data_IF_959361572039
#
_entry.id   IF_959361572039
#
_cell.length_a   1.000
_cell.length_b   1.000
_cell.length_c   1.000
_cell.angle_alpha   90.00
_cell.angle_beta   90.00
_cell.angle_gamma   90.00
#
_symmetry.space_group_name_H-M   'P 1'
#
loop_
_entity.id
_entity.type
_entity.pdbx_description
1 polymer ?
#
# COMPACT_ATOMS: atom_id res chain seq x y z
N UNK A 1 11.89 -8.71 0.28
CA UNK A 1 12.70 -7.97 1.10
C UNK A 1 11.63 -7.16 2.09
N UNK A 2 11.38 -7.34 3.23
CA UNK A 2 10.00 -6.38 4.01
C UNK A 2 10.56 -5.29 4.67
N UNK A 3 9.83 -3.80 4.81
CA UNK A 3 10.13 -2.98 5.55
C UNK A 3 9.54 -3.01 6.72
N UNK A 4 10.24 -2.24 7.65
CA UNK A 4 9.70 -1.96 9.45
C UNK A 4 9.47 0.08 8.99
N UNK A 5 8.25 -0.16 9.22
CA UNK A 5 7.79 1.44 9.70
C UNK A 5 7.13 1.80 10.89
N UNK A 6 8.07 2.20 11.82
CA UNK A 6 7.87 2.95 12.78
C UNK A 6 7.48 4.36 13.12
N UNK A 7 6.30 4.53 13.69
CA UNK A 7 5.37 6.02 14.48
C UNK A 7 6.42 6.26 15.22
N UNK A 8 6.95 7.26 15.47
CA UNK A 8 7.55 7.79 17.32
C UNK A 8 6.71 9.05 17.16
N UNK A 9 6.13 9.11 18.42
CA UNK A 9 5.30 10.02 19.01
C UNK A 9 5.94 11.19 19.74
N UNK A 10 7.28 11.06 19.76
CA UNK A 10 7.79 12.25 20.88
C UNK A 10 8.39 13.16 19.74
N UNK A 11 8.53 14.48 20.45
CA UNK A 11 8.95 15.61 19.45
C UNK A 11 10.53 15.32 19.34
N UNK A 12 10.87 15.61 18.46
CA UNK A 12 12.13 15.63 17.55
C UNK A 12 12.82 17.09 17.91
N UNK A 13 14.27 16.17 18.21
CA UNK A 13 14.98 16.97 19.02
C UNK A 13 14.89 17.99 17.97
N UNK A 14 15.05 19.44 18.14
CA UNK A 14 15.65 20.45 17.15
C UNK A 14 16.89 20.58 16.49
N UNK A 15 17.88 20.60 17.57
CA UNK A 15 19.47 19.82 17.29
C UNK A 15 19.76 18.74 17.23
N UNK A 16 20.97 18.13 17.27
CA UNK A 16 21.94 17.43 17.59
C UNK A 16 21.63 15.72 17.33
N UNK A 17 22.45 14.73 17.95
CA UNK A 17 22.34 13.43 17.61
C UNK A 17 21.55 13.13 18.37
N UNK A 18 20.49 12.07 17.85
CA UNK A 18 19.50 11.34 17.66
C UNK A 18 20.20 9.56 18.13
N UNK A 19 19.97 8.65 18.86
CA UNK A 19 20.26 7.35 19.08
C UNK A 19 18.83 7.07 19.59
N UNK A 20 18.70 5.94 18.40
CA UNK A 20 17.12 5.27 18.08
C UNK A 20 17.40 3.54 18.73
N UNK A 21 17.33 3.24 19.96
CA UNK A 21 17.82 1.37 20.21
C UNK A 21 16.27 1.58 20.39
N UNK A 22 15.60 0.64 19.35
CA UNK A 22 14.76 0.17 19.42
C UNK A 22 14.22 -1.28 19.56
N UNK A 23 14.14 -2.04 20.35
CA UNK A 23 13.93 -3.33 20.33
C UNK A 23 12.38 -4.01 20.15
N UNK A 24 11.44 -4.12 19.53
CA UNK A 24 10.52 -4.32 19.32
C UNK A 24 10.02 -5.87 19.99
N UNK A 25 9.37 -6.60 20.67
CA UNK A 25 8.85 -7.78 20.95
C UNK A 25 7.43 -7.23 20.35
N UNK A 26 6.63 -8.60 19.41
CA UNK A 26 5.49 -8.37 19.42
C UNK A 26 5.07 -10.13 18.63
N UNK A 27 4.06 -10.13 18.71
CA UNK A 27 3.30 -11.22 17.76
C UNK A 27 3.00 -10.65 16.18
N UNK A 28 3.44 -11.90 15.82
CA UNK A 28 3.18 -11.92 14.01
C UNK A 28 2.64 -13.06 13.71
N UNK A 29 1.05 -13.27 13.23
CA UNK A 29 0.56 -14.52 12.99
C UNK A 29 0.69 -15.07 11.56
N UNK A 30 0.19 -13.28 10.33
CA UNK A 30 0.24 -13.43 9.37
C UNK A 30 1.44 -13.13 8.96
N UNK A 31 1.92 -13.85 7.92
CA UNK A 31 3.09 -13.31 7.22
C UNK A 31 3.04 -12.89 6.08
N UNK A 32 4.42 -11.56 5.60
CA UNK A 32 4.00 -10.06 4.18
C UNK A 32 3.29 -11.26 3.19
N UNK A 33 3.48 -12.57 2.56
CA UNK A 33 3.10 -12.78 1.66
C UNK A 33 1.65 -13.33 1.39
N UNK A 34 1.51 -14.11 3.00
CA UNK A 34 0.14 -13.96 3.00
C UNK A 34 -0.76 -12.83 3.24
N UNK A 35 -0.50 -11.73 3.93
CA UNK A 35 -1.26 -10.55 3.87
C UNK A 35 -0.80 -10.39 2.38
N UNK A 36 -0.31 -10.20 1.62
CA UNK A 36 -0.22 -9.52 0.53
C UNK A 36 -1.24 -10.53 -0.78
N UNK A 37 -1.19 -12.02 -0.11
CA UNK A 37 -2.29 -12.62 -0.73
C UNK A 37 -3.81 -12.16 -0.37
N UNK A 38 -3.91 -11.99 0.63
CA UNK A 38 -5.25 -11.21 0.75
C UNK A 38 -5.50 -9.70 0.45
N UNK A 39 -4.24 -8.79 0.69
CA UNK A 39 -4.87 -7.52 -0.14
C UNK A 39 -5.01 -8.13 -2.09
N UNK A 40 -4.49 -8.69 -2.51
CA UNK A 40 -4.78 -9.27 -3.95
C UNK A 40 -6.22 -9.32 -4.05
N UNK A 41 -6.83 -10.05 -3.06
CA UNK A 41 -7.99 -10.94 -2.85
C UNK A 41 -8.83 -9.58 -2.84
N UNK A 42 -8.55 -8.77 -2.07
CA UNK A 42 -9.28 -7.30 -2.37
C UNK A 42 -9.56 -6.54 -3.08
N UNK A 43 -8.25 -6.20 -3.62
CA UNK A 43 -7.96 -5.17 -4.85
C UNK A 43 -8.76 -6.19 -5.94
N UNK A 44 -9.01 -7.73 -6.02
CA UNK A 44 -9.58 -8.13 -7.22
C UNK A 44 -11.09 -7.62 -7.12
N UNK A 45 -11.85 -7.42 -6.22
CA UNK A 45 -13.21 -6.99 -5.97
C UNK A 45 -13.65 -5.77 -5.77
N UNK A 46 -12.36 -4.37 -5.75
CA UNK A 46 -12.78 -3.59 -5.43
C UNK A 46 -11.83 -2.38 -6.12
N UNK A 47 -10.97 -2.49 -6.90
CA UNK A 47 -9.88 -2.04 -7.49
C UNK A 47 -9.31 -2.16 -8.69
N UNK A 48 -9.36 -1.61 -9.76
CA UNK A 48 -9.26 -1.48 -11.09
C UNK A 48 -8.63 -2.75 -11.98
N UNK A 49 -8.81 -3.15 -13.24
CA UNK A 49 -7.73 -4.33 -13.10
C UNK A 49 -6.72 -4.24 -13.90
N UNK A 50 -6.17 -2.51 -13.48
CA UNK A 50 -5.03 -2.64 -13.54
C UNK A 50 -4.08 -2.41 -12.08
N UNK A 51 -4.48 -2.77 -11.24
CA UNK A 51 -3.02 -2.59 -9.93
C UNK A 51 -2.58 -3.78 -9.41
N UNK A 52 -2.03 -3.88 -9.02
CA UNK A 52 -1.04 -5.00 -8.29
C UNK A 52 -0.32 -4.69 -7.29
N UNK A 53 -0.46 -5.85 -6.27
CA UNK A 53 0.14 -5.46 -4.68
C UNK A 53 1.33 -5.24 -4.63
N UNK A 54 2.42 -4.10 -4.29
CA UNK A 54 3.29 -4.15 -4.36
C UNK A 54 3.89 -4.56 -3.00
N UNK A 55 5.40 -4.61 -2.72
CA UNK A 55 5.67 -5.18 -1.25
C UNK A 55 5.25 -4.72 0.16
N UNK A 56 4.61 -5.81 0.99
CA UNK A 56 4.66 -5.76 2.28
C UNK A 56 5.45 -4.57 3.37
N UNK A 57 5.12 -3.58 3.58
CA UNK A 57 5.70 -3.05 4.93
C UNK A 57 5.13 -3.63 6.04
N UNK A 58 5.78 -3.53 7.75
CA UNK A 58 5.14 -3.83 8.57
C UNK A 58 5.21 -2.65 9.42
N UNK A 59 3.90 -1.50 9.41
CA UNK A 59 3.65 -0.73 10.41
C UNK A 59 3.49 -1.11 11.91
N UNK A 60 4.46 -1.18 12.82
CA UNK A 60 4.02 -1.22 14.11
C UNK A 60 3.24 -0.31 14.77
N UNK A 61 1.73 -0.94 15.42
CA UNK A 61 1.17 -0.05 15.97
C UNK A 61 0.27 -1.05 16.95
N UNK A 62 -0.79 -1.00 17.59
CA UNK A 62 -1.92 -1.65 18.47
C UNK A 62 -3.68 -1.64 17.51
N UNK A 63 -3.48 -2.58 16.98
CA UNK A 63 -2.59 -3.96 16.38
C UNK A 63 -1.68 -3.43 15.42
N UNK A 64 -0.51 -4.76 15.43
CA UNK A 64 0.57 -4.29 13.93
C UNK A 64 -0.26 -4.60 12.46
N UNK A 65 0.15 -3.95 11.50
CA UNK A 65 -0.75 -4.07 10.78
C UNK A 65 0.43 -4.42 9.33
N UNK A 66 -0.01 -4.94 8.51
CA UNK A 66 1.05 -5.60 7.08
C UNK A 66 0.13 -4.22 6.23
N UNK A 67 1.02 -2.79 5.79
CA UNK A 67 0.83 -1.85 4.76
C UNK A 67 1.12 -2.41 3.27
N UNK A 68 0.39 -2.77 2.32
CA UNK A 68 0.38 -3.33 1.06
C UNK A 68 0.41 -2.22 0.03
N UNK A 69 1.54 -1.55 -0.50
CA UNK A 69 1.01 -0.66 -1.62
C UNK A 69 -0.16 -1.24 -2.52
N UNK A 70 -0.87 -0.29 -3.65
CA UNK A 70 -1.51 -0.57 -4.31
C UNK A 70 -0.95 0.23 -5.94
N UNK A 71 0.23 -0.64 -6.36
CA UNK A 71 0.60 -0.01 -7.48
C UNK A 71 0.07 -0.29 -8.71
N UNK A 72 -0.22 0.71 -9.69
CA UNK A 72 -0.35 0.77 -10.97
C UNK A 72 0.26 0.36 -11.75
N UNK A 73 -0.20 -0.57 -12.65
CA UNK A 73 0.82 -1.31 -14.01
C UNK A 73 0.18 -1.18 -15.01
N UNK A 74 0.95 -0.76 -16.00
CA UNK A 74 0.37 -0.24 -17.38
C UNK A 74 1.37 -1.82 -18.52
N UNK A 75 0.61 -1.78 -19.34
CA UNK A 75 1.19 -2.73 -20.71
C UNK A 75 2.84 -2.98 -20.98
N UNK A 76 3.04 -1.49 -21.47
CA UNK A 76 4.35 -1.28 -22.18
C UNK A 76 4.89 -0.79 -21.07
N UNK A 77 4.60 -0.40 -19.35
CA UNK A 77 5.53 0.75 -18.76
C UNK A 77 5.99 -0.55 -17.51
N UNK A 78 4.76 -1.27 -17.22
CA UNK A 78 5.53 -1.98 -16.06
C UNK A 78 4.65 -1.06 -14.50
N UNK A 79 5.51 -1.72 -13.43
CA UNK A 79 4.99 -0.17 -12.21
C UNK A 79 5.11 1.14 -13.16
N UNK A 80 4.09 1.76 -12.72
CA UNK A 80 3.68 3.47 -13.07
C UNK A 80 3.96 4.06 -11.53
N UNK A 81 3.22 3.49 -10.69
CA UNK A 81 3.30 4.50 -9.10
C UNK A 81 2.52 3.71 -8.41
N UNK A 82 2.38 4.47 -7.29
CA UNK A 82 1.60 3.75 -6.04
C UNK A 82 0.28 4.53 -5.98
N UNK A 83 -0.95 4.10 -5.84
CA UNK A 83 -2.28 5.25 -5.70
C UNK A 83 -2.82 5.14 -4.52
N UNK A 84 -2.07 3.95 -3.59
CA UNK A 84 -2.81 4.20 -2.30
C UNK A 84 -2.13 3.00 -1.43
N UNK A 85 -2.67 2.21 -0.25
CA UNK A 85 -2.36 1.25 0.59
C UNK A 85 -3.41 0.55 0.81
N UNK A 86 -3.26 -0.76 1.21
CA UNK A 86 -4.02 -1.69 1.83
C UNK A 86 -3.82 -2.15 3.41
N UNK A 87 -3.95 -1.81 4.35
CA UNK A 87 -3.62 -2.50 5.54
C UNK A 87 -4.34 -3.59 6.12
N UNK A 88 -3.36 -4.80 6.72
CA UNK A 88 -4.21 -6.17 6.55
C UNK A 88 -3.67 -5.88 8.47
N UNK A 89 -4.15 -6.66 8.99
CA UNK A 89 -4.23 -6.95 10.38
C UNK A 89 -2.85 -8.17 10.35
N UNK A 90 -1.96 -7.47 11.38
CA UNK A 90 -0.80 -8.36 11.57
C UNK A 90 -1.09 -10.10 11.92
N UNK A 91 -1.90 -9.96 13.56
CA UNK A 91 -2.37 -10.94 13.87
C UNK A 91 -3.69 -11.78 13.22
N UNK A 92 -4.33 -10.83 13.10
CA UNK A 92 -5.35 -12.04 12.23
C UNK A 92 -5.59 -12.09 11.02
N UNK A 93 -4.85 -11.60 9.78
CA UNK A 93 -5.22 -11.62 8.55
C UNK A 93 -6.56 -10.56 8.00
N UNK A 94 -7.02 -9.93 9.18
CA UNK A 94 -8.19 -9.18 8.12
C UNK A 94 -8.25 -8.40 7.86
N UNK A 95 -8.55 -7.81 6.20
CA UNK A 95 -8.83 -6.40 5.95
C UNK A 95 -8.74 -5.13 6.70
N UNK A 96 -7.95 -4.49 6.88
CA UNK A 96 -8.44 -2.91 7.69
C UNK A 96 -9.33 -2.51 6.21
N UNK A 97 -10.71 -2.28 6.37
CA UNK A 97 -11.41 -2.10 5.19
C UNK A 97 -11.14 -0.55 5.13
N UNK A 98 -10.59 0.01 3.40
CA UNK A 98 -10.80 1.27 3.98
C UNK A 98 -12.14 1.75 3.36
N UNK A 99 -11.98 3.43 3.87
CA UNK A 99 -13.45 4.35 3.43
C UNK A 99 -13.60 4.04 2.68
N UNK A 100 -14.80 4.02 2.23
CA UNK A 100 -15.52 4.09 0.39
C UNK A 100 -14.70 5.26 -0.48
N UNK A 101 -14.59 6.23 0.61
CA UNK A 101 -14.17 7.38 0.18
C UNK A 101 -12.15 7.16 -0.42
N UNK A 102 -11.85 6.43 0.25
CA UNK A 102 -10.02 6.25 -0.25
C UNK A 102 -10.24 5.33 -1.01
N UNK A 103 -10.92 4.39 -0.97
CA UNK A 103 -11.39 3.19 -2.15
C UNK A 103 -11.45 4.18 -3.96
N UNK A 104 -12.65 4.94 -3.84
CA UNK A 104 -12.84 6.09 -5.05
C UNK A 104 -11.60 7.29 -5.65
N UNK A 105 -11.03 7.54 -4.42
CA UNK A 105 -9.64 8.07 -4.82
C UNK A 105 -8.72 6.89 -4.91
N UNK A 106 -8.52 5.86 -4.99
CA UNK A 106 -7.28 4.89 -5.52
C UNK A 106 -7.70 4.88 -6.91
N UNK A 107 -8.79 4.51 -7.07
CA UNK A 107 -9.97 4.19 -8.35
C UNK A 107 -9.34 5.92 -9.72
N UNK A 108 -9.48 6.85 -9.00
CA UNK A 108 -9.29 8.54 -9.31
C UNK A 108 -8.11 8.26 -10.05
N UNK A 109 -7.36 8.13 -8.94
CA UNK A 109 -5.87 8.26 -9.21
C UNK A 109 -5.56 7.40 -10.66
N UNK A 110 -6.29 6.12 -10.29
CA UNK A 110 -5.66 4.79 -11.27
C UNK A 110 -5.84 5.19 -12.44
N UNK A 111 -6.99 5.91 -12.62
CA UNK A 111 -7.88 6.89 -13.82
C UNK A 111 -6.78 7.80 -14.70
N UNK A 112 -6.95 8.69 -13.55
CA UNK A 112 -6.32 9.54 -14.29
C UNK A 112 -4.87 9.36 -14.73
N UNK A 113 -3.71 8.72 -14.63
CA UNK A 113 -2.82 8.60 -14.44
C UNK A 113 -3.07 7.50 -15.76
N UNK A 114 -3.70 6.77 -15.70
CA UNK A 114 -4.09 5.72 -17.11
C UNK A 114 -4.13 6.98 -18.35
N UNK A 115 -4.96 7.81 -17.89
CA UNK A 115 -5.52 8.24 -19.55
C UNK A 115 -4.44 9.35 -19.47
N UNK A 116 -3.13 9.94 -19.20
CA UNK A 116 -1.93 10.43 -19.15
C UNK A 116 -1.40 9.67 -20.87
N UNK A 117 -1.88 8.34 -20.60
CA UNK A 117 -0.40 6.90 -21.07
C UNK A 117 -1.57 6.04 -22.27
N UNK A 118 -3.08 6.38 -22.13
CA UNK A 118 -3.59 6.37 -23.01
C UNK A 118 -3.32 7.15 -24.37
N UNK A 119 -3.00 6.08 -25.61
CA UNK A 119 -2.76 7.06 -27.03
C UNK A 119 -4.03 8.19 -26.79
N UNK A 120 -3.62 9.44 -27.52
CA UNK A 120 -4.72 10.14 -28.50
C UNK A 120 -6.15 9.34 -29.58
N UNK A 121 -7.18 9.36 -29.30
CA UNK A 121 -8.03 8.89 -30.70
C UNK A 121 -7.12 9.38 -31.62
N UNK A 122 -6.57 8.60 -32.92
CA UNK A 122 -6.25 8.83 -34.05
C UNK A 122 -7.67 9.28 -34.62
N UNK A 123 -7.84 10.46 -34.97
CA UNK A 123 -8.92 11.39 -35.41
C UNK A 123 -8.52 10.99 -37.00
N UNK A 124 -8.74 9.74 -37.39
CA UNK A 124 -8.51 9.39 -38.77
C UNK A 124 -9.74 10.62 -39.88
N UNK A 125 -8.98 11.08 -40.10
CA UNK A 125 -9.57 12.25 -41.49
C UNK A 125 -10.25 11.42 -42.69
#
# INVERSE_FOLDING_TARGET
MFQLIYKYEKPWPEEGTMQLNARFQGEIHVSPDKARQRATGFMAGHITMMVLPGEPSLALGNPPVWRIPVCLHLPDLGEVTTVGTIDVNALTGDIIEPEPEKIQLMQDRAHEIAARFAPSPTTAS
#
